data_IF_900296121445
#
_entry.id   IF_900296121445
#
_cell.length_a   1.000
_cell.length_b   1.000
_cell.length_c   1.000
_cell.angle_alpha   90.00
_cell.angle_beta   90.00
_cell.angle_gamma   90.00
#
_symmetry.space_group_name_H-M   'P 1'
#
loop_
_entity.id
_entity.type
_entity.pdbx_description
1 polymer ?
#
# COMPACT_ATOMS: atom_id res chain seq x y z
N UNK A 1 57.85 -43.49 -22.63
CA UNK A 1 56.80 -43.46 -21.35
C UNK A 1 56.32 -42.08 -21.26
N UNK A 2 57.15 -41.42 -21.33
CA UNK A 2 56.18 -39.74 -20.76
C UNK A 2 55.80 -38.80 -21.68
N UNK A 3 55.99 -39.40 -23.53
CA UNK A 3 55.17 -39.00 -24.21
C UNK A 3 53.50 -39.13 -24.31
N UNK A 4 53.26 -40.21 -23.52
CA UNK A 4 52.22 -40.38 -23.20
C UNK A 4 51.52 -40.23 -22.26
N UNK A 5 51.71 -39.92 -21.28
CA UNK A 5 51.19 -39.37 -19.63
C UNK A 5 50.70 -37.65 -20.65
N UNK A 6 51.83 -37.33 -21.09
CA UNK A 6 51.38 -35.24 -20.94
C UNK A 6 49.92 -35.15 -22.12
N UNK A 7 50.05 -36.05 -23.24
CA UNK A 7 48.91 -36.50 -23.74
C UNK A 7 47.63 -36.56 -22.75
N UNK A 8 47.62 -37.75 -22.34
CA UNK A 8 46.59 -37.77 -21.60
C UNK A 8 46.27 -36.95 -20.41
N UNK A 9 46.80 -36.53 -19.89
CA UNK A 9 46.81 -35.21 -18.85
C UNK A 9 46.09 -33.71 -20.29
N UNK A 10 46.59 -33.68 -20.97
CA UNK A 10 45.78 -32.27 -21.97
C UNK A 10 44.58 -33.24 -22.83
N UNK A 11 44.28 -34.26 -22.87
CA UNK A 11 43.11 -34.50 -22.98
C UNK A 11 42.06 -34.34 -22.01
N UNK A 12 42.40 -34.87 -20.89
CA UNK A 12 41.51 -34.61 -19.89
C UNK A 12 40.87 -33.44 -19.14
N UNK A 13 42.24 -32.26 -19.49
CA UNK A 13 41.84 -31.04 -19.10
C UNK A 13 41.04 -30.44 -20.35
N UNK A 14 41.02 -30.81 -21.45
CA UNK A 14 40.15 -30.30 -22.34
C UNK A 14 39.07 -31.21 -22.25
N UNK A 15 38.55 -32.24 -21.69
CA UNK A 15 37.06 -32.76 -21.81
C UNK A 15 36.78 -32.08 -20.41
N UNK A 16 37.42 -32.00 -19.32
CA UNK A 16 37.13 -30.84 -17.91
C UNK A 16 36.46 -29.79 -18.16
N UNK A 17 37.42 -29.09 -18.82
CA UNK A 17 36.70 -27.57 -19.80
C UNK A 17 35.51 -27.51 -20.75
N UNK A 18 35.69 -28.72 -21.12
CA UNK A 18 33.92 -28.89 -22.43
C UNK A 18 33.12 -29.33 -21.51
N UNK A 19 33.25 -30.23 -20.23
CA UNK A 19 32.46 -30.40 -19.53
C UNK A 19 31.77 -29.32 -18.61
N UNK A 20 32.58 -28.51 -17.81
CA UNK A 20 32.46 -27.36 -17.34
C UNK A 20 31.87 -26.14 -18.51
N UNK A 21 31.85 -26.15 -19.19
CA UNK A 21 31.24 -25.16 -20.55
C UNK A 21 29.69 -25.30 -20.93
N UNK A 22 29.54 -26.80 -21.16
CA UNK A 22 28.39 -27.05 -21.06
C UNK A 22 27.26 -26.69 -19.75
N UNK A 23 28.16 -27.58 -18.60
CA UNK A 23 27.12 -27.43 -17.26
C UNK A 23 27.12 -25.76 -17.16
N UNK A 24 27.59 -24.93 -17.31
CA UNK A 24 27.65 -23.80 -17.45
C UNK A 24 26.58 -22.64 -18.73
N UNK A 25 26.54 -23.55 -20.02
CA UNK A 25 25.39 -23.28 -20.85
C UNK A 25 24.21 -23.94 -20.35
N UNK A 26 23.92 -24.46 -19.68
CA UNK A 26 23.11 -25.53 -19.40
C UNK A 26 22.39 -24.85 -17.91
N UNK A 27 23.26 -24.02 -17.20
CA UNK A 27 22.85 -23.24 -16.20
C UNK A 27 22.16 -22.13 -16.42
N UNK A 28 22.97 -21.34 -17.17
CA UNK A 28 22.98 -20.15 -18.36
C UNK A 28 21.28 -20.05 -18.83
N UNK A 29 20.90 -21.41 -19.51
CA UNK A 29 20.05 -21.76 -20.18
C UNK A 29 18.43 -21.56 -18.93
N UNK A 30 18.71 -22.91 -18.07
CA UNK A 30 17.82 -22.55 -16.68
C UNK A 30 17.63 -20.96 -16.25
N UNK A 31 18.63 -20.69 -16.19
CA UNK A 31 18.16 -19.50 -15.71
C UNK A 31 17.52 -17.91 -16.63
N UNK A 32 17.92 -18.28 -17.81
CA UNK A 32 17.19 -17.93 -19.01
C UNK A 32 16.19 -18.35 -18.78
N UNK A 33 15.32 -19.46 -19.33
CA UNK A 33 14.38 -19.59 -18.85
C UNK A 33 13.50 -19.44 -18.00
N UNK A 34 13.98 -19.24 -16.89
CA UNK A 34 13.43 -19.22 -15.67
C UNK A 34 13.13 -17.48 -15.23
N UNK A 35 13.96 -16.41 -16.27
CA UNK A 35 13.94 -15.38 -15.87
C UNK A 35 12.74 -14.76 -17.30
N UNK A 36 12.82 -15.61 -18.11
CA UNK A 36 11.47 -15.82 -19.43
C UNK A 36 10.02 -15.91 -18.76
N UNK A 37 10.10 -16.69 -17.65
CA UNK A 37 8.97 -16.90 -17.12
C UNK A 37 9.10 -15.99 -16.20
N UNK A 38 9.76 -14.98 -15.87
CA UNK A 38 9.48 -13.80 -14.62
C UNK A 38 9.14 -12.41 -15.76
N UNK A 39 9.97 -12.37 -16.58
CA UNK A 39 9.78 -11.17 -17.37
C UNK A 39 8.64 -11.18 -17.75
N UNK A 40 7.17 -12.02 -18.34
CA UNK A 40 5.99 -11.82 -18.68
C UNK A 40 5.33 -11.20 -17.20
N UNK A 41 5.90 -11.56 -15.74
CA UNK A 41 5.28 -10.99 -15.01
C UNK A 41 5.72 -9.42 -14.60
N UNK A 42 7.12 -9.31 -14.08
CA UNK A 42 7.72 -7.82 -14.59
C UNK A 42 7.01 -7.05 -15.34
N UNK A 43 6.42 -7.40 -16.94
CA UNK A 43 6.38 -7.06 -18.14
C UNK A 43 4.70 -6.57 -17.48
N UNK A 44 4.01 -7.20 -17.10
CA UNK A 44 2.61 -6.76 -16.82
C UNK A 44 2.31 -6.11 -15.51
N UNK A 45 3.15 -5.90 -14.44
CA UNK A 45 3.23 -4.91 -13.59
C UNK A 45 3.80 -3.44 -14.35
N UNK A 46 4.94 -3.58 -15.25
CA UNK A 46 5.37 -2.65 -16.02
C UNK A 46 5.12 -1.80 -17.20
N UNK A 47 4.62 -2.90 -18.39
CA UNK A 47 3.92 -2.85 -19.11
C UNK A 47 2.52 -2.25 -19.44
N UNK A 48 2.90 -0.75 -19.97
CA UNK A 48 1.65 0.25 -20.25
C UNK A 48 1.18 -0.86 -21.75
N UNK A 49 -0.11 -2.15 -21.21
CA UNK A 49 -0.93 -2.94 -22.21
C UNK A 49 -1.99 -1.47 -22.24
N UNK A 50 -1.96 -0.67 -23.31
CA UNK A 50 -2.69 0.47 -23.34
C UNK A 50 -3.87 -0.76 -23.95
N UNK A 51 -5.30 -0.86 -23.03
CA UNK A 51 -6.18 -1.57 -23.23
C UNK A 51 -7.13 -1.04 -24.32
N UNK A 52 -7.32 -1.76 -24.87
CA UNK A 52 -8.66 -0.80 -26.28
C UNK A 52 -10.06 -0.33 -25.40
N UNK A 53 -9.88 0.80 -25.90
CA UNK A 53 -11.31 1.39 -25.36
C UNK A 53 -12.48 0.90 -24.33
N UNK A 54 -12.85 -0.53 -25.28
CA UNK A 54 -13.45 -1.59 -24.83
C UNK A 54 -13.05 -1.95 -23.57
N UNK A 55 -11.80 -2.01 -23.40
CA UNK A 55 -11.23 -2.71 -22.00
C UNK A 55 -12.04 -1.74 -21.10
N UNK A 56 -11.49 -0.22 -21.18
CA UNK A 56 -12.08 0.57 -19.74
C UNK A 56 -13.29 0.79 -19.95
N UNK A 57 -14.35 -0.22 -20.53
CA UNK A 57 -15.69 -0.56 -20.18
C UNK A 57 -15.92 -0.89 -18.47
N UNK A 58 -17.07 -0.31 -18.25
CA UNK A 58 -16.98 -0.44 -16.85
C UNK A 58 -17.73 -2.14 -16.49
N UNK A 59 -17.40 -3.14 -16.25
CA UNK A 59 -18.36 -4.27 -15.95
C UNK A 59 -20.06 -3.91 -16.16
N UNK A 60 -20.21 -3.29 -15.13
CA UNK A 60 -21.92 -3.22 -15.41
C UNK A 60 -22.40 -2.29 -16.86
N UNK A 61 -21.44 -2.06 -17.56
CA UNK A 61 -22.01 -1.94 -18.87
C UNK A 61 -22.39 -3.06 -19.94
N UNK A 62 -21.50 -4.40 -19.31
CA UNK A 62 -21.25 -5.40 -19.97
C UNK A 62 -22.38 -6.34 -19.75
N UNK A 63 -22.46 -6.32 -17.94
CA UNK A 63 -23.17 -7.31 -17.58
C UNK A 63 -24.78 -6.64 -17.20
N UNK A 64 -25.19 -5.27 -17.40
CA UNK A 64 -25.85 -4.54 -16.59
C UNK A 64 -25.92 -4.53 -15.47
N UNK A 65 -24.95 -5.04 -14.26
CA UNK A 65 -24.97 -5.41 -13.17
C UNK A 65 -25.15 -3.81 -12.38
N UNK A 66 -25.67 -3.32 -11.64
CA UNK A 66 -25.85 -2.18 -10.77
C UNK A 66 -25.22 -2.20 -8.61
N UNK A 67 -24.76 -1.41 -8.46
CA UNK A 67 -24.36 -1.73 -7.16
C UNK A 67 -25.68 -1.07 -5.96
N UNK A 68 -25.83 -2.03 -5.52
CA UNK A 68 -26.86 -2.01 -4.39
C UNK A 68 -27.02 -1.94 -3.07
N UNK A 69 -25.88 -1.85 -2.45
CA UNK A 69 -25.35 -1.30 -0.77
C UNK A 69 -25.17 -2.50 -0.08
N UNK A 70 -24.46 -2.03 0.54
CA UNK A 70 -24.22 -3.18 2.14
C UNK A 70 -25.39 -3.89 2.35
N UNK A 71 -26.18 -3.13 2.60
CA UNK A 71 -27.41 -3.40 3.83
C UNK A 71 -28.68 -4.65 2.52
N UNK A 72 -27.96 -5.03 1.69
CA UNK A 72 -28.43 -6.32 0.93
C UNK A 72 -27.49 -7.25 0.99
N UNK A 73 -26.77 -7.35 1.51
CA UNK A 73 -25.69 -8.42 1.80
C UNK A 73 -26.08 -9.12 2.87
N UNK A 74 -26.42 -8.16 3.90
CA UNK A 74 -26.94 -8.34 5.44
C UNK A 74 -27.73 -10.09 5.22
N UNK A 75 -28.82 -10.29 4.95
CA UNK A 75 -29.64 -11.47 4.55
C UNK A 75 -28.81 -12.47 4.37
N UNK A 76 -28.25 -12.65 3.50
CA UNK A 76 -26.72 -13.93 3.40
C UNK A 76 -25.66 -14.04 3.97
N UNK A 77 -25.41 -12.60 4.25
CA UNK A 77 -23.70 -12.87 4.65
C UNK A 77 -23.75 -12.15 5.96
N UNK A 78 -24.35 -12.21 7.57
CA UNK A 78 -24.47 -11.76 8.20
C UNK A 78 -23.35 -11.62 9.08
N UNK A 79 -22.52 -12.26 9.48
CA UNK A 79 -21.39 -12.28 9.64
C UNK A 79 -20.26 -11.87 9.24
N UNK A 80 -19.98 -11.31 7.61
CA UNK A 80 -19.23 -10.71 7.09
C UNK A 80 -19.55 -9.35 7.46
N UNK A 81 -20.79 -9.31 7.35
CA UNK A 81 -21.49 -7.50 7.45
C UNK A 81 -21.26 -7.44 8.67
N UNK A 82 -21.59 -7.91 9.78
CA UNK A 82 -21.09 -7.93 11.27
C UNK A 82 -19.24 -7.40 11.80
N UNK A 83 -18.46 -8.28 11.14
CA UNK A 83 -17.37 -8.28 11.30
C UNK A 83 -16.88 -6.80 10.42
N UNK A 84 -17.36 -6.36 9.00
CA UNK A 84 -16.99 -5.54 8.39
C UNK A 84 -17.23 -4.12 9.14
N UNK A 85 -18.51 -3.98 9.97
CA UNK A 85 -18.84 -2.53 10.08
C UNK A 85 -18.37 -2.79 11.29
N UNK A 86 -17.78 -3.20 11.98
CA UNK A 86 -16.68 -2.93 13.04
C UNK A 86 -15.09 -2.46 12.59
N UNK A 87 -14.61 -3.15 11.12
CA UNK A 87 -13.73 -2.23 10.47
C UNK A 87 -13.64 -1.34 10.18
N UNK A 88 -12.32 -0.45 9.94
CA UNK A 88 -12.17 1.16 9.22
C UNK A 88 -13.17 1.80 8.14
N UNK A 89 -13.11 0.03 7.22
CA UNK A 89 -13.50 0.57 5.75
C UNK A 89 -14.91 1.15 5.59
N UNK A 90 -16.05 1.14 6.14
CA UNK A 90 -16.76 1.73 6.75
C UNK A 90 -16.96 3.27 6.85
N UNK A 91 -15.99 2.98 7.57
CA UNK A 91 -15.76 4.39 8.87
C UNK A 91 -14.99 5.44 8.40
N UNK A 92 -14.53 5.44 6.89
CA UNK A 92 -13.57 5.78 6.07
C UNK A 92 -13.95 7.45 6.21
N UNK A 93 -15.42 7.52 5.52
CA UNK A 93 -16.41 8.75 5.74
C UNK A 93 -17.92 8.12 6.01
N UNK A 94 -18.49 9.14 7.03
CA UNK A 94 -19.64 8.74 7.63
C UNK A 94 -20.62 10.26 8.02
N UNK A 95 -21.61 9.53 7.18
CA UNK A 95 -23.17 10.76 7.38
C UNK A 95 -23.43 11.04 8.63
N UNK A 96 -22.98 12.79 9.01
CA UNK A 96 -23.40 13.36 10.37
C UNK A 96 -24.66 13.16 10.44
N UNK A 97 -25.90 13.65 9.56
CA UNK A 97 -26.96 13.85 9.78
C UNK A 97 -27.28 12.44 10.37
N UNK A 98 -26.93 11.32 10.07
CA UNK A 98 -27.40 9.99 10.46
C UNK A 98 -26.86 8.91 11.43
N UNK A 99 -25.93 9.84 11.35
CA UNK A 99 -24.96 9.52 13.45
C UNK A 99 -24.10 10.87 13.76
N UNK A 100 -24.44 11.26 14.23
CA UNK A 100 -24.04 12.74 15.01
C UNK A 100 -22.26 12.12 15.90
N UNK A 101 -22.71 11.42 16.60
CA UNK A 101 -21.73 10.47 17.30
C UNK A 101 -20.66 10.43 16.09
N UNK A 102 -20.20 10.39 14.70
CA UNK A 102 -19.09 10.46 14.12
C UNK A 102 -18.21 11.62 14.33
N UNK A 103 -18.87 12.70 14.90
CA UNK A 103 -17.89 13.69 14.98
C UNK A 103 -17.27 13.67 16.36
N UNK A 104 -15.77 13.55 15.96
CA UNK A 104 -15.01 13.48 17.17
C UNK A 104 -14.11 14.84 17.54
N UNK A 105 -14.19 15.58 16.77
CA UNK A 105 -13.66 16.85 16.90
C UNK A 105 -14.89 17.82 17.70
N UNK A 106 -13.90 19.06 18.71
CA UNK A 106 -14.17 19.42 19.43
C UNK A 106 -14.41 21.25 18.66
N UNK A 107 -15.93 21.35 18.23
CA UNK A 107 -16.05 22.42 17.38
C UNK A 107 -16.76 23.96 18.16
N UNK A 108 -16.52 23.37 19.67
CA UNK A 108 -16.42 25.39 20.20
C UNK A 108 -14.98 25.66 20.37
N UNK A 109 -13.93 24.63 20.52
CA UNK A 109 -12.39 24.92 19.55
C UNK A 109 -12.27 25.59 18.52
N UNK A 110 -13.04 25.43 17.39
CA UNK A 110 -13.29 26.20 16.01
C UNK A 110 -12.20 26.80 15.88
N UNK A 111 -10.91 27.34 15.02
CA UNK A 111 -10.39 28.83 14.58
C UNK A 111 -11.52 29.89 14.27
N UNK A 112 -11.25 30.78 14.66
CA UNK A 112 -12.40 32.06 13.82
C UNK A 112 -12.02 31.99 12.16
N UNK A 113 -10.92 31.81 11.63
CA UNK A 113 -10.36 31.29 10.54
C UNK A 113 -10.62 30.08 9.94
N UNK A 114 -12.08 29.60 10.51
CA UNK A 114 -12.75 28.24 9.59
C UNK A 114 -13.47 29.04 8.45
N UNK A 115 -13.71 28.59 7.67
CA UNK A 115 -14.99 28.49 6.59
C UNK A 115 -16.36 27.79 6.55
N UNK A 116 -16.05 27.28 8.18
CA UNK A 116 -17.52 26.18 8.22
C UNK A 116 -17.95 26.30 9.31
N UNK A 117 -19.12 25.72 9.72
CA UNK A 117 -19.22 25.11 11.09
C UNK A 117 -19.69 24.04 11.31
N UNK A 118 -19.98 23.19 12.59
CA UNK A 118 -20.73 21.99 12.55
C UNK A 118 -22.02 21.95 11.60
N UNK A 119 -22.55 22.93 11.10
CA UNK A 119 -23.96 22.74 10.53
C UNK A 119 -23.79 23.06 9.03
N UNK A 120 -22.72 22.82 8.55
CA UNK A 120 -22.45 23.20 6.88
C UNK A 120 -21.92 22.05 6.69
N UNK A 121 -21.49 20.88 7.86
CA UNK A 121 -20.38 19.93 7.52
C UNK A 121 -21.55 18.53 7.45
N UNK A 122 -21.69 17.72 6.33
CA UNK A 122 -22.42 16.96 6.07
C UNK A 122 -21.75 15.56 5.95
N UNK A 123 -20.42 15.33 5.53
CA UNK A 123 -19.35 14.21 5.69
C UNK A 123 -18.33 14.02 7.13
N UNK A 124 -18.10 13.17 7.63
CA UNK A 124 -16.64 13.22 8.67
C UNK A 124 -15.88 12.18 7.49
N UNK A 125 -14.77 12.81 7.20
CA UNK A 125 -13.48 12.07 6.35
C UNK A 125 -12.07 11.26 7.83
N UNK A 126 -12.48 10.05 8.05
CA UNK A 126 -11.40 9.36 8.93
C UNK A 126 -11.91 10.09 10.38
N UNK A 127 -11.16 9.76 11.06
CA UNK A 127 -11.58 9.99 13.06
C UNK A 127 -10.31 8.79 13.70
N UNK A 128 -9.61 8.27 13.29
CA UNK A 128 -8.71 7.94 14.17
C UNK A 128 -7.36 8.58 14.65
N UNK A 129 -6.82 9.20 13.32
CA UNK A 129 -5.44 10.26 13.38
C UNK A 129 -5.85 11.85 13.37
N UNK A 130 -6.82 11.78 12.25
CA UNK A 130 -7.21 13.44 12.11
C UNK A 130 -9.01 13.13 11.43
N UNK A 131 -9.52 14.32 11.64
CA UNK A 131 -10.85 14.00 11.07
C UNK A 131 -11.42 15.32 10.36
N UNK A 132 -11.43 15.16 9.26
CA UNK A 132 -12.06 16.33 7.71
C UNK A 132 -12.92 16.75 7.97
N UNK A 133 -14.06 17.43 7.34
CA UNK A 133 -15.17 17.79 6.96
C UNK A 133 -15.55 18.11 5.88
N UNK A 134 -16.81 17.43 5.04
CA UNK A 134 -16.86 17.49 3.99
C UNK A 134 -17.92 18.35 3.86
N UNK A 135 -17.92 19.45 3.12
CA UNK A 135 -19.31 20.69 2.58
C UNK A 135 -19.70 20.37 1.40
N UNK A 136 -21.05 20.72 1.34
CA UNK A 136 -21.72 20.61 0.22
C UNK A 136 -21.18 22.00 -0.19
N UNK A 137 -21.38 21.97 -1.93
CA UNK A 137 -20.53 22.88 -2.97
C UNK A 137 -21.51 22.75 -4.41
N UNK A 138 -22.12 24.07 -4.93
CA UNK A 138 -22.48 24.05 -5.99
C UNK A 138 -21.24 24.34 -6.75
N UNK A 139 -20.72 23.24 -7.53
CA UNK A 139 -19.52 23.63 -9.23
C UNK A 139 -19.82 23.39 -10.06
N UNK A 140 -20.59 24.46 -10.82
CA UNK A 140 -20.94 25.04 -12.11
C UNK A 140 -22.31 24.43 -12.25
N UNK A 141 -23.28 24.29 -11.54
CA UNK A 141 -24.38 23.49 -11.69
C UNK A 141 -24.44 22.12 -11.03
N UNK A 142 -22.98 21.58 -10.81
CA UNK A 142 -23.08 20.58 -10.48
C UNK A 142 -22.65 20.21 -8.75
N UNK A 143 -23.76 19.61 -7.75
CA UNK A 143 -23.45 19.29 -6.55
C UNK A 143 -22.44 18.62 -6.65
N UNK A 144 -21.61 19.10 -5.31
CA UNK A 144 -20.51 18.17 -5.13
C UNK A 144 -19.69 18.62 -3.89
N UNK A 145 -18.86 17.81 -3.18
CA UNK A 145 -17.93 18.53 -2.13
C UNK A 145 -16.76 19.12 -2.28
N UNK A 146 -16.35 20.00 -0.80
CA UNK A 146 -15.52 20.51 -0.60
C UNK A 146 -14.68 20.04 0.68
N UNK A 147 -13.49 20.27 0.99
CA UNK A 147 -12.83 20.18 2.51
C UNK A 147 -12.81 21.69 3.13
N UNK A 148 -13.13 21.33 4.38
CA UNK A 148 -12.98 22.76 4.93
C UNK A 148 -11.92 22.88 5.35
N UNK A 149 -11.50 24.17 5.62
CA UNK A 149 -9.94 24.86 5.72
C UNK A 149 -9.32 24.39 7.18
N UNK A 150 -9.97 23.74 7.80
CA UNK A 150 -9.34 23.44 9.10
C UNK A 150 -9.83 21.23 8.94
N UNK A 151 -8.92 20.90 9.84
CA UNK A 151 -8.98 19.65 10.41
C UNK A 151 -8.84 18.95 11.82
N UNK A 152 -9.22 18.56 12.54
CA UNK A 152 -9.15 17.88 13.79
C UNK A 152 -8.08 17.12 13.72
N UNK A 153 -6.88 17.06 14.42
CA UNK A 153 -6.24 15.84 15.04
C UNK A 153 -6.80 15.20 16.23
N UNK A 154 -6.83 14.14 15.80
CA UNK A 154 -7.14 13.48 17.29
C UNK A 154 -6.50 13.37 17.92
N UNK A 155 -4.74 13.04 18.37
CA UNK A 155 -4.33 12.67 18.70
C UNK A 155 -3.88 13.56 19.67
N UNK A 156 -3.48 14.93 19.41
CA UNK A 156 -3.67 16.23 20.11
C UNK A 156 -4.68 16.93 20.76
N UNK A 157 -5.49 16.54 19.91
CA UNK A 157 -6.64 17.11 20.48
C UNK A 157 -6.92 18.78 19.91
N UNK A 158 -6.52 19.18 18.99
CA UNK A 158 -6.06 20.50 18.20
C UNK A 158 -6.51 20.49 17.08
N UNK A 159 -7.16 21.38 16.57
CA UNK A 159 -7.37 22.12 15.04
C UNK A 159 -6.29 22.68 14.46
N UNK A 160 -5.83 22.25 13.35
CA UNK A 160 -5.01 22.54 12.40
C UNK A 160 -5.43 22.79 11.26
N UNK A 161 -4.73 23.76 9.99
CA UNK A 161 -5.56 24.57 9.42
C UNK A 161 -4.57 23.58 7.73
N UNK A 162 -5.55 22.89 7.48
CA UNK A 162 -5.53 22.18 5.97
C UNK A 162 -5.78 23.09 5.07
N UNK A 163 -4.83 22.79 4.05
CA UNK A 163 -4.08 23.20 2.86
C UNK A 163 -3.94 22.65 1.99
N UNK A 164 -5.35 21.60 1.43
CA UNK A 164 -4.48 20.45 0.02
C UNK A 164 -4.39 20.78 -1.17
N UNK A 165 -4.44 22.07 -1.28
CA UNK A 165 -4.44 22.43 -2.73
C UNK A 165 -2.17 22.81 -2.94
N UNK A 166 -1.86 23.11 -1.72
CA UNK A 166 -0.39 23.39 -1.77
C UNK A 166 -0.16 22.60 -1.97
N UNK A 167 -0.35 21.30 -1.64
CA UNK A 167 0.33 20.11 -1.36
C UNK A 167 0.10 18.55 -2.72
N UNK A 168 -0.91 19.14 -3.07
CA UNK A 168 -1.60 17.97 -4.08
C UNK A 168 -1.85 18.91 -5.26
N UNK A 169 -2.15 20.14 -5.43
CA UNK A 169 -2.58 20.81 -6.57
C UNK A 169 -2.38 22.12 -6.94
N UNK A 170 -1.24 22.61 -6.87
CA UNK A 170 -0.61 23.77 -6.40
C UNK A 170 -0.73 24.32 -7.90
N UNK A 171 -1.03 23.60 -9.21
CA UNK A 171 -1.02 24.51 -10.59
C UNK A 171 -2.32 24.50 -11.01
N UNK A 172 -3.69 23.43 -10.42
CA UNK A 172 -4.61 23.30 -10.40
C UNK A 172 -5.56 23.83 -10.63
N UNK A 173 -5.43 24.34 -8.63
CA UNK A 173 -6.48 24.73 -7.66
C UNK A 173 -5.18 25.39 -6.73
N UNK A 174 -4.83 26.71 -7.48
CA UNK A 174 -3.93 27.57 -7.04
C UNK A 174 -5.07 28.49 -5.61
N UNK A 175 -4.55 28.42 -4.44
CA UNK A 175 -5.08 28.99 -3.18
C UNK A 175 -6.34 29.16 -2.58
N UNK A 176 -6.80 27.46 -3.45
CA UNK A 176 -8.71 27.59 -2.72
C UNK A 176 -9.06 26.20 -2.92
N UNK A 177 -8.91 25.64 -1.06
CA UNK A 177 -9.49 24.62 -0.87
C UNK A 177 -10.96 24.23 -1.49
N UNK A 178 -11.90 25.45 -1.85
CA UNK A 178 -13.44 25.60 -1.75
C UNK A 178 -13.37 25.70 -3.16
N UNK A 179 -12.27 25.69 -4.18
CA UNK A 179 -12.72 24.71 -5.38
C UNK A 179 -11.70 23.19 -6.10
N UNK A 180 -11.34 22.54 -5.04
CA UNK A 180 -11.05 21.40 -5.15
C UNK A 180 -12.18 20.03 -4.48
N UNK A 181 -12.82 19.95 -5.49
CA UNK A 181 -14.02 18.82 -5.05
C UNK A 181 -13.76 17.85 -4.72
N UNK A 182 -13.97 16.78 -3.56
CA UNK A 182 -14.13 15.61 -2.96
C UNK A 182 -13.93 14.79 -4.70
N UNK A 183 -15.01 14.62 -5.24
CA UNK A 183 -14.97 13.60 -6.50
C UNK A 183 -13.68 13.44 -7.24
N UNK A 184 -12.73 14.71 -6.99
CA UNK A 184 -11.47 14.41 -8.32
C UNK A 184 -10.30 13.83 -7.30
N UNK A 185 -10.46 14.18 -5.55
CA UNK A 185 -8.93 13.82 -4.87
C UNK A 185 -9.63 12.73 -3.94
N UNK A 186 -10.62 12.31 -3.38
CA UNK A 186 -11.06 11.74 -1.99
C UNK A 186 -11.97 10.38 -2.69
N UNK A 187 -13.00 11.13 -3.45
CA UNK A 187 -14.77 10.09 -3.92
C UNK A 187 -14.42 8.81 -3.96
N UNK A 188 -13.68 8.48 -4.81
CA UNK A 188 -12.94 6.74 -5.89
C UNK A 188 -12.55 6.28 -4.70
N UNK A 189 -11.49 6.71 -3.32
CA UNK A 189 -11.41 6.01 -2.63
C UNK A 189 -12.33 5.79 -1.19
N UNK A 190 -13.16 6.45 -0.95
CA UNK A 190 -13.84 6.90 -0.28
C UNK A 190 -15.51 6.52 0.14
N UNK A 191 -15.98 6.89 -1.19
CA UNK A 191 -17.25 5.78 -1.16
C UNK A 191 -17.61 5.21 -2.51
N UNK A 192 -17.91 3.93 -1.81
CA UNK A 192 -18.07 2.92 -2.95
C UNK A 192 -19.36 2.98 -3.55
N UNK A 193 -18.32 2.19 -5.53
CA UNK A 193 -19.27 2.59 -6.42
C UNK A 193 -18.52 3.98 -7.21
N UNK A 194 -18.21 4.86 -6.39
CA UNK A 194 -17.79 5.73 -7.13
C UNK A 194 -16.74 6.19 -7.81
N UNK A 195 -15.93 4.71 -7.67
CA UNK A 195 -14.72 4.59 -8.53
C UNK A 195 -14.74 4.54 -10.12
N UNK A 196 -15.79 3.48 -9.99
CA UNK A 196 -16.46 2.84 -11.35
C UNK A 196 -17.16 3.70 -12.18
N UNK A 197 -18.26 4.42 -11.31
CA UNK A 197 -19.67 5.22 -11.70
C UNK A 197 -19.55 6.43 -11.50
N UNK A 198 -18.95 6.86 -10.84
CA UNK A 198 -18.82 8.36 -10.43
C UNK A 198 -20.26 8.50 -9.57
N UNK A 199 -20.63 8.12 -8.84
CA UNK A 199 -22.03 7.61 -8.20
C UNK A 199 -21.78 7.35 -7.01
N UNK A 200 -21.65 8.17 -5.26
CA UNK A 200 -21.69 7.68 -4.61
C UNK A 200 -22.63 7.20 -3.67
N UNK A 201 -22.69 5.26 -4.17
CA UNK A 201 -23.45 4.53 -3.73
C UNK A 201 -23.86 4.70 -2.40
N UNK A 202 -22.37 4.59 -1.67
CA UNK A 202 -22.78 4.20 -0.31
C UNK A 202 -21.63 5.19 0.67
N UNK A 203 -21.83 5.66 1.68
CA UNK A 203 -20.42 5.93 2.75
C UNK A 203 -19.31 5.08 2.98
N UNK A 204 -18.08 5.43 2.94
CA UNK A 204 -17.03 4.24 3.28
C UNK A 204 -16.81 3.20 1.74
N UNK A 205 -16.10 2.33 2.79
CA UNK A 205 -15.46 1.31 1.65
C UNK A 205 -16.22 -0.23 2.29
N UNK A 206 -17.38 -0.32 0.84
CA UNK A 206 -18.31 -1.38 1.62
C UNK A 206 -17.71 -2.68 0.45
N UNK A 207 -18.96 -3.86 0.85
CA UNK A 207 -18.89 -4.97 0.15
C UNK A 207 -18.46 -4.90 -1.48
N UNK A 208 -19.19 -3.61 -2.31
CA UNK A 208 -18.72 -3.79 -3.63
C UNK A 208 -17.47 -3.06 -3.90
N UNK A 209 -17.09 -2.49 -2.67
CA UNK A 209 -16.01 -1.72 -3.35
C UNK A 209 -14.85 -2.93 -3.69
N UNK A 210 -14.87 -4.39 -3.37
CA UNK A 210 -14.06 -5.22 -3.31
C UNK A 210 -14.81 -6.13 -4.14
N UNK A 211 -15.70 -6.60 -3.81
CA UNK A 211 -16.65 -7.69 -4.66
C UNK A 211 -17.26 -7.23 -6.41
N UNK A 212 -17.26 -5.84 -6.62
CA UNK A 212 -17.58 -5.23 -7.69
C UNK A 212 -20.11 -5.26 -7.67
N UNK A 213 -20.23 -4.47 -8.58
CA UNK A 213 -21.80 -4.57 -8.16
C UNK A 213 -22.53 -5.38 -8.43
N UNK A 214 -23.19 -5.81 -7.20
CA UNK A 214 -23.30 -6.96 -7.00
C UNK A 214 -25.47 -6.92 -7.44
N UNK A 215 -25.78 -6.50 -8.07
CA UNK A 215 -27.47 -6.62 -8.34
C UNK A 215 -28.01 -8.12 -8.97
N UNK A 216 -27.18 -8.48 -9.73
CA UNK A 216 -27.36 -9.94 -10.65
C UNK A 216 -26.84 -11.00 -9.11
N UNK A 217 -25.97 -10.93 -8.63
CA UNK A 217 -25.74 -11.84 -7.64
C UNK A 217 -26.67 -11.97 -6.57
N UNK A 218 -27.70 -10.55 -5.88
CA UNK A 218 -28.81 -9.97 -5.08
C UNK A 218 -29.85 -11.30 -5.47
N UNK A 219 -30.38 -10.92 -6.81
CA UNK A 219 -31.39 -11.18 -7.52
C UNK A 219 -31.20 -13.18 -7.57
N UNK A 220 -30.15 -13.37 -8.24
CA UNK A 220 -29.89 -14.81 -8.47
C UNK A 220 -28.67 -14.81 -7.67
N UNK A 221 -28.65 -15.76 -6.56
CA UNK A 221 -27.28 -15.93 -6.07
C UNK A 221 -25.97 -16.61 -6.68
N UNK A 222 -26.79 -17.74 -7.44
CA UNK A 222 -25.74 -18.64 -7.91
C UNK A 222 -24.81 -17.50 -9.42
N UNK A 223 -25.50 -16.46 -9.65
CA UNK A 223 -24.50 -15.47 -10.39
C UNK A 223 -23.48 -15.36 -10.09
N UNK A 224 -22.16 -15.22 -10.63
CA UNK A 224 -20.32 -14.90 -10.00
C UNK A 224 -21.07 -13.44 -10.00
N UNK A 225 -20.16 -13.29 -8.93
CA UNK A 225 -19.73 -11.56 -7.79
C UNK A 225 -18.32 -12.21 -7.74
N UNK A 226 -17.23 -11.00 -7.89
CA UNK A 226 -15.89 -11.13 -7.90
C UNK A 226 -15.83 -11.79 -6.62
N UNK A 227 -14.72 -12.68 -6.57
CA UNK A 227 -14.29 -13.02 -5.48
C UNK A 227 -12.59 -13.22 -5.37
N UNK A 228 -11.74 -12.23 -4.35
CA UNK A 228 -10.31 -12.32 -4.95
C UNK A 228 -9.75 -13.15 -4.21
N UNK A 229 -10.10 -14.02 -3.46
CA UNK A 229 -9.81 -15.19 -3.08
C UNK A 229 -9.58 -16.21 -4.27
N UNK A 230 -10.03 -16.72 -5.12
CA UNK A 230 -10.57 -17.03 -6.52
C UNK A 230 -9.99 -17.04 -7.88
N UNK A 231 -9.23 -15.85 -7.36
CA UNK A 231 -8.58 -15.09 -8.72
C UNK A 231 -6.96 -15.48 -8.91
N UNK A 232 -5.84 -15.09 -9.36
CA UNK A 232 -4.98 -15.26 -9.69
C UNK A 232 -4.21 -13.85 -8.33
N UNK A 233 -3.13 -14.07 -7.94
CA UNK A 233 -2.23 -13.23 -7.27
C UNK A 233 -2.28 -11.64 -6.93
N UNK A 234 -2.48 -11.29 -8.46
CA UNK A 234 -2.29 -9.88 -9.27
C UNK A 234 -3.59 -9.84 -9.04
N UNK A 235 -4.33 -10.23 -9.18
CA UNK A 235 -5.86 -9.64 -9.19
C UNK A 235 -6.24 -9.41 -7.32
N UNK A 236 -6.11 -10.58 -7.04
CA UNK A 236 -6.47 -10.49 -5.46
C UNK A 236 -5.41 -9.40 -5.09
N UNK A 237 -4.82 -8.94 -5.53
CA UNK A 237 -3.68 -7.83 -4.88
C UNK A 237 -4.51 -6.27 -5.28
N UNK A 238 -4.91 -6.41 -6.72
CA UNK A 238 -5.34 -5.28 -7.56
C UNK A 238 -6.47 -4.55 -6.61
N UNK A 239 -6.78 -5.44 -6.09
CA UNK A 239 -8.55 -5.29 -5.15
C UNK A 239 -8.26 -4.08 -4.11
N UNK A 240 -6.52 -4.26 -3.26
CA UNK A 240 -6.93 -3.52 -2.38
C UNK A 240 -6.18 -2.74 -3.05
N UNK A 241 -5.20 -2.72 -3.74
CA UNK A 241 -4.25 -1.57 -4.54
C UNK A 241 -4.84 -0.45 -4.88
N UNK A 242 -5.91 -0.41 -5.34
CA UNK A 242 -6.62 0.31 -6.11
C UNK A 242 -7.09 1.66 -5.03
N UNK A 243 -7.01 1.67 -3.46
CA UNK A 243 -6.60 2.31 -2.87
C UNK A 243 -5.62 2.92 -1.67
N UNK A 244 -4.93 1.32 -1.85
CA UNK A 244 -3.70 1.47 -0.94
C UNK A 244 -2.34 1.57 -1.74
N UNK A 245 -2.52 2.13 -2.95
CA UNK A 245 -1.13 2.47 -3.69
C UNK A 245 -1.76 4.25 -3.60
N UNK A 246 -0.13 4.70 -4.18
CA UNK A 246 -0.05 6.28 -4.30
C UNK A 246 -0.21 6.04 -5.63
N UNK A 247 -0.98 6.47 -6.33
CA UNK A 247 -1.45 6.35 -8.16
C UNK A 247 -2.32 7.63 -8.20
N UNK A 248 -2.48 7.35 -10.35
CA UNK A 248 -3.38 8.54 -10.50
C UNK A 248 -3.30 7.96 -11.63
N UNK A 249 -4.70 8.31 -11.78
CA UNK A 249 -5.99 8.08 -13.30
C UNK A 249 -5.02 8.17 -14.26
N UNK A 250 -4.85 6.96 -15.00
CA UNK A 250 -3.93 6.72 -16.23
C UNK A 250 -4.02 7.03 -17.54
N UNK A 251 -5.37 7.71 -17.80
CA UNK A 251 -5.81 8.90 -18.90
C UNK A 251 -4.82 10.15 -19.02
N UNK A 252 -4.27 10.09 -17.88
CA UNK A 252 -3.50 11.45 -17.80
C UNK A 252 -1.89 11.82 -18.51
N UNK A 253 -1.86 10.64 -19.38
CA UNK A 253 -0.69 9.59 -20.07
C UNK A 253 -0.74 10.99 -21.58
N UNK A 254 -1.78 10.65 -21.55
CA UNK A 254 -2.26 10.70 -23.38
C UNK A 254 -2.84 12.57 -23.94
N UNK A 255 -2.45 12.97 -22.70
CA UNK A 255 -3.05 14.44 -22.77
C UNK A 255 -2.33 15.65 -22.88
N UNK A 256 -2.16 17.31 -23.35
CA UNK A 256 -1.68 18.23 -22.92
C UNK A 256 -1.70 18.23 -21.28
N UNK A 257 -0.50 18.62 -20.99
CA UNK A 257 -0.91 18.78 -19.31
C UNK A 257 -1.83 20.09 -18.86
N UNK A 258 -1.87 21.68 -19.67
CA UNK A 258 -3.08 22.53 -19.38
C UNK A 258 -4.47 22.08 -19.50
N UNK A 259 -5.03 21.13 -20.08
CA UNK A 259 -6.20 20.45 -20.59
C UNK A 259 -6.19 19.40 -19.70
N UNK A 260 -5.46 19.10 -18.63
CA UNK A 260 -5.67 17.54 -17.79
C UNK A 260 -6.33 18.04 -16.85
N UNK A 261 -5.58 19.29 -15.85
CA UNK A 261 -5.95 19.39 -14.71
C UNK A 261 -7.44 19.92 -14.12
N UNK A 262 -8.17 19.83 -15.47
CA UNK A 262 -9.51 19.75 -15.59
C UNK A 262 -10.17 18.67 -14.66
N UNK A 263 -9.85 17.40 -15.61
CA UNK A 263 -10.66 16.17 -15.25
C UNK A 263 -9.60 15.17 -14.61
N UNK A 264 -8.36 15.39 -14.07
CA UNK A 264 -7.62 14.44 -13.37
C UNK A 264 -7.89 14.18 -12.35
N UNK A 265 -7.95 12.78 -11.74
CA UNK A 265 -8.73 11.89 -10.75
C UNK A 265 -7.39 11.33 -9.51
N UNK A 266 -7.30 11.59 -8.69
CA UNK A 266 -6.11 10.98 -7.70
C UNK A 266 -6.39 9.35 -7.41
N UNK A 267 -7.33 8.94 -8.22
CA UNK A 267 -7.71 7.44 -8.11
C UNK A 267 -7.78 6.71 -9.79
N UNK A 268 -7.61 5.03 -9.97
CA UNK A 268 -7.76 4.92 -10.93
C UNK A 268 -9.44 4.94 -11.16
N UNK A 269 -9.81 5.78 -11.98
CA UNK A 269 -11.50 6.11 -12.44
C UNK A 269 -11.92 4.84 -13.86
N UNK A 270 -12.64 4.68 -13.22
CA UNK A 270 -13.60 3.04 -14.42
C UNK A 270 -13.21 2.05 -13.72
N UNK A 271 -12.29 1.37 -12.92
CA UNK A 271 -11.60 0.46 -11.68
C UNK A 271 -12.55 -0.72 -11.32
N UNK A 272 -12.91 -1.32 -11.59
CA UNK A 272 -14.05 -2.34 -10.55
C UNK A 272 -13.03 -3.69 -10.50
N UNK A 273 -13.40 -4.23 -9.54
CA UNK A 273 -12.94 -5.42 -8.42
C UNK A 273 -13.09 -6.66 -9.91
N UNK A 274 -11.68 -7.42 -9.92
CA UNK A 274 -11.39 -8.26 -11.15
C UNK A 274 -10.86 -7.71 -12.33
N UNK A 275 -10.77 -6.31 -12.54
CA UNK A 275 -9.91 -6.02 -13.79
C UNK A 275 -8.68 -6.13 -13.49
N UNK A 276 -8.23 -5.42 -14.54
CA UNK A 276 -6.44 -5.11 -14.39
C UNK A 276 -6.60 -3.76 -14.12
N UNK A 277 -5.47 -3.57 -12.85
CA UNK A 277 -5.62 -2.19 -12.19
C UNK A 277 -4.99 -1.53 -13.22
N UNK A 278 -3.83 -2.09 -13.95
CA UNK A 278 -2.61 -1.01 -14.85
C UNK A 278 -3.65 -1.04 -15.87
N UNK A 279 -4.68 -1.40 -16.71
CA UNK A 279 -5.28 -0.30 -17.06
C UNK A 279 -5.88 1.24 -17.23
N UNK A 280 -6.06 1.09 -15.17
CA UNK A 280 -6.62 2.59 -15.06
C UNK A 280 -5.84 3.45 -14.18
N UNK A 281 -4.39 3.29 -14.14
CA UNK A 281 -3.89 3.81 -12.87
C UNK A 281 -2.05 3.79 -13.74
N UNK A 282 -1.61 5.38 -13.34
CA UNK A 282 -0.05 5.54 -13.29
C UNK A 282 0.21 5.35 -11.86
N UNK A 283 1.08 4.44 -11.34
CA UNK A 283 1.63 4.53 -10.42
C UNK A 283 3.30 5.52 -10.07
N UNK A 284 3.18 6.07 -8.74
CA UNK A 284 3.98 7.09 -8.19
C UNK A 284 5.51 6.17 -8.34
N UNK A 285 6.29 6.72 -9.24
CA UNK A 285 7.71 6.38 -9.91
C UNK A 285 8.75 6.33 -8.59
N UNK A 286 9.02 4.90 -8.72
CA UNK A 286 10.27 4.46 -7.12
C UNK A 286 11.43 4.08 -8.29
N UNK A 287 12.51 4.61 -7.92
CA UNK A 287 13.61 4.06 -8.25
C UNK A 287 14.86 3.64 -7.55
N UNK A 288 15.19 3.14 -7.06
CA UNK A 288 16.20 2.82 -6.24
C UNK A 288 17.51 3.43 -6.14
N UNK A 289 18.07 4.23 -4.78
CA UNK A 289 19.02 5.19 -4.65
C UNK A 289 18.48 6.80 -4.98
N UNK A 290 16.59 6.92 -5.58
CA UNK A 290 16.51 8.16 -5.93
C UNK A 290 15.47 8.36 -4.53
N UNK A 291 15.50 9.44 -3.90
CA UNK A 291 14.62 10.06 -2.73
C UNK A 291 13.46 10.93 -3.76
N UNK A 292 12.47 10.67 -3.18
CA UNK A 292 10.93 11.01 -4.29
C UNK A 292 10.55 11.98 -2.96
N UNK A 293 9.13 12.74 -3.34
CA UNK A 293 7.99 13.58 -2.63
C UNK A 293 7.49 12.17 -1.51
N UNK A 294 7.53 11.22 -2.09
CA UNK A 294 6.96 9.83 -1.80
C UNK A 294 7.73 8.87 -1.00
N UNK A 295 8.71 8.48 -1.66
CA UNK A 295 9.48 7.46 -1.07
C UNK A 295 10.73 8.18 -0.92
N UNK A 296 11.29 7.17 0.22
CA UNK A 296 12.95 6.97 0.69
C UNK A 296 13.94 6.82 -0.41
N UNK A 297 14.96 7.23 -0.46
CA UNK A 297 16.39 6.44 -1.61
C UNK A 297 15.93 5.12 -1.21
N UNK A 298 16.18 4.76 -0.20
CA UNK A 298 15.71 2.64 -0.46
C UNK A 298 14.42 2.25 -0.99
N UNK A 299 13.01 3.37 -0.99
CA UNK A 299 11.72 2.43 -1.48
C UNK A 299 11.31 2.66 -0.10
N UNK A 300 11.18 2.41 0.68
CA UNK A 300 10.33 2.91 2.05
C UNK A 300 9.73 3.78 2.03
N UNK A 301 8.01 4.33 1.75
CA UNK A 301 7.08 5.38 1.74
C UNK A 301 7.36 6.21 2.68
N UNK A 302 6.87 7.14 2.32
CA UNK A 302 7.07 8.46 3.17
C UNK A 302 5.91 8.75 4.03
N UNK A 303 4.54 8.23 3.36
CA UNK A 303 3.44 8.57 3.92
C UNK A 303 2.43 7.57 3.76
N UNK A 304 1.33 7.73 4.10
CA UNK A 304 0.36 7.14 3.82
C UNK A 304 -0.08 6.14 2.27
N UNK A 305 -0.68 5.37 1.91
CA UNK A 305 -0.98 4.30 0.95
C UNK A 305 0.23 4.78 -0.28
N UNK A 306 1.26 4.02 0.79
CA UNK A 306 2.11 3.47 -0.27
C UNK A 306 2.29 2.40 -0.13
N UNK A 307 1.73 1.39 0.82
CA UNK A 307 1.93 0.48 1.19
C UNK A 307 2.04 -1.02 -0.31
N UNK A 308 0.75 -0.68 -1.15
CA UNK A 308 0.79 -1.39 -2.35
C UNK A 308 2.10 -0.95 -3.49
N UNK A 309 2.85 -0.02 -3.45
CA UNK A 309 4.05 0.30 -4.03
C UNK A 309 4.84 -0.25 -3.64
N UNK A 310 5.40 -0.51 -2.07
CA UNK A 310 6.05 -0.96 -1.45
C UNK A 310 6.00 -2.44 -1.92
N UNK A 311 5.14 -2.99 -1.73
CA UNK A 311 4.80 -4.38 -1.34
C UNK A 311 4.59 -4.94 -2.84
N UNK A 312 4.88 -4.09 -3.95
CA UNK A 312 4.82 -5.03 -5.47
C UNK A 312 6.24 -5.02 -5.77
N UNK A 313 7.17 -4.17 -5.33
CA UNK A 313 8.26 -4.25 -4.95
C UNK A 313 9.50 -5.26 -4.20
N UNK A 314 8.98 -5.51 -2.80
CA UNK A 314 8.73 -6.70 -1.99
C UNK A 314 9.66 -8.02 -3.03
N UNK A 315 10.25 -8.86 -1.92
CA UNK A 315 10.27 -10.28 -2.74
C UNK A 315 9.01 -10.81 -2.31
N UNK A 316 8.36 -10.68 -1.14
CA UNK A 316 7.24 -11.05 -1.11
C UNK A 316 6.01 -10.83 -2.20
N UNK A 317 5.71 -9.66 -2.48
CA UNK A 317 5.09 -9.52 -3.64
C UNK A 317 5.26 -10.08 -5.30
N UNK A 318 6.59 -10.05 -5.30
CA UNK A 318 7.32 -10.47 -6.54
C UNK A 318 7.20 -12.48 -6.46
N UNK A 319 7.24 -13.00 -5.25
CA UNK A 319 6.99 -14.47 -5.20
C UNK A 319 5.33 -14.89 -5.15
N UNK A 320 4.43 -14.01 -5.45
CA UNK A 320 2.74 -14.33 -5.28
C UNK A 320 2.03 -14.02 -4.31
N UNK A 321 3.09 -14.05 -2.87
CA UNK A 321 2.13 -13.32 -1.87
C UNK A 321 1.09 -12.45 -1.94
N UNK A 322 -0.23 -12.47 -1.14
CA UNK A 322 -1.29 -11.84 -1.40
C UNK A 322 -1.57 -10.86 0.13
N UNK A 323 -1.97 -9.56 0.20
CA UNK A 323 -2.68 -9.13 1.09
C UNK A 323 -3.81 -9.34 2.04
N UNK A 324 -4.22 -10.46 1.34
CA UNK A 324 -4.96 -11.21 2.28
C UNK A 324 -4.26 -12.70 3.13
N UNK A 325 -3.08 -12.95 2.48
CA UNK A 325 -2.21 -13.76 3.03
C UNK A 325 -2.25 -13.19 5.05
N UNK A 326 -1.86 -11.96 4.56
CA UNK A 326 -1.29 -11.30 6.03
C UNK A 326 -2.95 -10.83 6.40
N UNK A 327 -3.57 -10.05 5.79
CA UNK A 327 -4.67 -9.36 6.51
C UNK A 327 -6.17 -9.41 6.12
N UNK A 328 -7.07 -9.87 7.10
CA UNK A 328 -9.02 -9.84 7.13
C UNK A 328 -9.47 -8.67 6.53
N UNK A 329 -9.73 -8.35 5.37
CA UNK A 329 -10.35 -6.98 4.55
C UNK A 329 -11.79 -6.97 5.94
N UNK A 330 -12.57 -8.05 6.22
CA UNK A 330 -13.54 -8.17 6.87
C UNK A 330 -13.81 -7.72 8.25
N UNK A 331 -12.09 -7.56 8.94
CA UNK A 331 -12.00 -7.17 10.20
C UNK A 331 -11.55 -6.08 10.62
N UNK A 332 -11.53 -5.60 12.00
CA UNK A 332 -10.62 -4.20 12.21
C UNK A 332 -9.14 -4.41 12.77
N UNK A 333 -8.81 -6.09 12.41
CA UNK A 333 -7.37 -6.17 12.67
C UNK A 333 -6.81 -6.51 11.64
N UNK A 334 -5.47 -6.48 11.25
CA UNK A 334 -4.52 -7.11 10.85
C UNK A 334 -4.61 -8.45 11.35
N UNK A 335 -4.68 -9.48 10.25
CA UNK A 335 -4.46 -10.81 11.47
C UNK A 335 -2.99 -11.08 11.80
N UNK A 336 -2.43 -10.07 11.96
CA UNK A 336 -0.72 -9.53 12.28
C UNK A 336 -0.52 -9.30 13.95
N UNK A 337 -1.83 -8.03 14.09
CA UNK A 337 -1.18 -7.12 14.98
C UNK A 337 -1.59 -7.08 16.59
N UNK A 338 -3.09 -7.97 17.22
CA UNK A 338 -3.15 -7.70 18.58
C UNK A 338 -2.91 -9.02 19.42
N UNK A 339 -2.80 -10.15 18.73
CA UNK A 339 -3.02 -11.21 19.43
C UNK A 339 -2.01 -12.25 19.28
N UNK A 340 -1.33 -12.22 18.03
CA UNK A 340 -0.23 -13.08 17.27
C UNK A 340 1.21 -13.05 17.47
N UNK A 341 1.51 -11.82 17.81
CA UNK A 341 2.90 -11.53 17.72
C UNK A 341 3.75 -12.25 16.49
N UNK A 342 4.63 -13.18 16.62
CA UNK A 342 5.66 -13.52 15.59
C UNK A 342 4.94 -14.74 15.02
N UNK A 343 3.52 -15.01 15.30
CA UNK A 343 2.87 -15.99 15.21
C UNK A 343 2.00 -16.51 13.46
N UNK A 344 2.22 -15.29 12.56
CA UNK A 344 1.91 -15.07 11.71
C UNK A 344 3.00 -15.10 10.75
N UNK A 345 4.38 -14.32 11.29
CA UNK A 345 5.56 -14.59 10.27
C UNK A 345 5.86 -15.78 9.79
N UNK A 346 6.16 -16.63 11.26
CA UNK A 346 6.89 -17.54 11.80
C UNK A 346 5.62 -19.19 11.01
N UNK A 347 4.27 -18.98 10.07
CA UNK A 347 3.28 -19.59 9.83
C UNK A 347 4.47 -20.13 8.37
N UNK A 348 5.41 -19.11 8.14
CA UNK A 348 6.38 -19.57 6.45
C UNK A 348 7.60 -19.36 7.05
N UNK A 349 8.43 -18.55 8.29
CA UNK A 349 9.67 -18.29 8.39
C UNK A 349 10.05 -18.76 9.65
N UNK A 350 9.61 -20.42 9.60
CA UNK A 350 10.12 -20.88 10.79
C UNK A 350 11.37 -21.01 11.40
N UNK A 351 11.88 -21.24 12.61
CA UNK A 351 13.36 -21.44 12.33
C UNK A 351 13.95 -22.50 12.11
N UNK A 352 15.06 -22.50 11.02
CA UNK A 352 15.57 -24.02 10.52
C UNK A 352 15.05 -23.70 8.95
N UNK A 353 13.85 -23.34 8.48
CA UNK A 353 13.21 -23.01 7.57
C UNK A 353 14.33 -22.24 6.58
N UNK A 354 14.35 -23.07 4.88
CA UNK A 354 15.03 -22.52 3.86
C UNK A 354 14.63 -20.67 3.66
N UNK A 355 13.64 -20.30 4.55
CA UNK A 355 13.19 -19.15 4.27
C UNK A 355 13.44 -18.50 6.26
N UNK A 356 13.30 -19.14 6.89
CA UNK A 356 13.30 -18.51 8.06
C UNK A 356 14.53 -18.32 8.72
N UNK A 357 14.66 -17.84 10.04
CA UNK A 357 15.96 -17.36 10.61
C UNK A 357 16.41 -18.83 11.00
N UNK A 358 18.19 -18.73 11.06
CA UNK A 358 18.88 -19.35 10.95
C UNK A 358 19.37 -20.05 12.72
N UNK A 359 19.26 -18.93 13.14
CA UNK A 359 19.10 -19.24 14.32
C UNK A 359 18.16 -19.78 15.20
N UNK A 360 17.95 -20.32 16.10
CA UNK A 360 17.38 -21.46 16.56
C UNK A 360 16.37 -20.80 17.59
N UNK A 361 16.10 -19.60 17.94
CA UNK A 361 15.28 -18.91 18.75
C UNK A 361 15.09 -17.36 18.43
N UNK A 362 13.91 -17.02 19.13
CA UNK A 362 13.57 -15.50 18.84
C UNK A 362 14.82 -14.75 19.45
N UNK A 363 15.14 -14.81 20.29
CA UNK A 363 16.68 -14.30 21.48
C UNK A 363 17.73 -14.39 20.66
N UNK A 364 18.23 -15.78 19.97
CA UNK A 364 19.23 -15.45 19.26
C UNK A 364 18.86 -14.98 18.13
N UNK A 365 18.21 -14.68 17.48
CA UNK A 365 17.55 -13.93 15.97
C UNK A 365 17.87 -12.16 16.08
N UNK A 366 16.78 -11.66 17.39
CA UNK A 366 16.99 -10.63 17.18
C UNK A 366 17.98 -9.79 18.35
N UNK A 367 18.60 -11.04 19.06
CA UNK A 367 18.85 -10.44 20.39
C UNK A 367 18.58 -9.46 21.53
N UNK A 368 17.18 -9.91 21.37
CA UNK A 368 16.49 -9.34 22.40
C UNK A 368 15.89 -10.52 23.15
N UNK A 369 14.82 -10.01 24.72
CA UNK A 369 14.32 -10.74 25.59
C UNK A 369 13.06 -11.21 24.59
N UNK A 370 12.57 -12.09 24.48
CA UNK A 370 11.56 -12.67 24.16
C UNK A 370 10.20 -12.04 24.39
N UNK A 371 9.45 -12.10 23.78
CA UNK A 371 7.91 -11.28 24.20
C UNK A 371 8.14 -9.68 24.78
N UNK A 372 9.58 -9.22 24.21
CA UNK A 372 9.94 -7.77 24.32
C UNK A 372 9.34 -7.12 22.91
N UNK A 373 9.08 -6.00 23.02
CA UNK A 373 8.75 -5.14 21.65
C UNK A 373 9.42 -5.74 20.74
N UNK A 374 11.47 -5.38 21.31
CA UNK A 374 12.39 -5.77 20.13
C UNK A 374 12.53 -7.15 19.34
N UNK A 375 11.89 -7.93 20.08
CA UNK A 375 11.40 -9.29 19.43
C UNK A 375 10.59 -9.48 18.54
N UNK A 376 9.43 -8.66 18.25
CA UNK A 376 8.86 -8.83 17.17
C UNK A 376 9.24 -9.05 16.12
N UNK A 377 8.49 -9.58 14.62
CA UNK A 377 9.39 -9.47 13.68
C UNK A 377 8.78 -8.53 12.83
N UNK A 378 7.67 -7.54 13.17
CA UNK A 378 7.40 -6.35 12.29
C UNK A 378 8.02 -4.85 13.30
N UNK A 379 8.36 -4.70 14.03
CA UNK A 379 9.55 -4.22 14.77
C UNK A 379 10.51 -3.29 13.71
N UNK A 380 11.29 -4.55 13.16
CA UNK A 380 12.69 -4.90 12.20
C UNK A 380 12.33 -4.85 11.03
N UNK A 381 11.65 -5.87 10.69
CA UNK A 381 10.88 -6.11 9.16
C UNK A 381 10.04 -5.44 8.29
N UNK A 382 8.90 -4.66 9.13
CA UNK A 382 8.14 -3.55 8.82
C UNK A 382 8.18 -2.30 9.63
N UNK A 383 9.38 -1.14 10.20
CA UNK A 383 9.91 -0.24 10.33
C UNK A 383 8.53 0.56 10.34
N UNK A 384 8.42 1.56 11.62
CA UNK A 384 7.09 2.60 10.96
C UNK A 384 8.15 4.00 10.38
N UNK A 385 7.91 4.21 9.35
CA UNK A 385 8.51 5.09 8.63
C UNK A 385 8.44 5.95 7.83
N UNK A 386 6.63 5.89 7.48
CA UNK A 386 5.83 6.81 6.76
C UNK A 386 5.35 7.46 8.35
N UNK A 387 4.57 8.62 7.34
CA UNK A 387 3.95 9.20 8.31
C UNK A 387 2.23 9.76 7.62
N UNK A 388 1.12 9.50 8.78
CA UNK A 388 -0.18 9.64 7.85
C UNK A 388 -0.37 11.61 8.53
N UNK A 389 0.30 12.02 8.49
CA UNK A 389 0.22 13.91 8.53
C UNK A 389 1.93 14.33 8.37
N UNK A 390 1.80 15.66 7.87
CA UNK A 390 3.72 16.05 8.09
C UNK A 390 3.68 16.19 9.50
N UNK A 391 3.27 16.43 10.66
CA UNK A 391 4.19 16.65 11.87
C UNK A 391 3.51 15.89 12.59
N UNK A 392 2.70 14.21 12.31
CA UNK A 392 2.48 13.53 13.16
C UNK A 392 3.96 12.67 13.59
N UNK A 393 3.81 12.04 14.36
CA UNK A 393 5.12 10.88 14.44
C UNK A 393 5.26 9.76 13.33
N UNK A 394 5.86 8.89 13.60
CA UNK A 394 6.08 7.44 12.10
C UNK A 394 5.08 6.79 12.68
N UNK A 395 4.18 6.87 11.94
CA UNK A 395 3.27 5.63 12.14
C UNK A 395 2.58 4.61 10.72
N UNK A 396 2.83 5.03 9.81
CA UNK A 396 2.91 4.02 8.90
C UNK A 396 4.23 2.89 8.57
N UNK A 397 4.21 1.43 8.92
CA UNK A 397 4.99 0.33 8.37
C UNK A 397 5.07 0.23 7.00
N UNK A 398 6.12 0.05 6.84
CA UNK A 398 6.89 -0.12 5.44
C UNK A 398 6.44 -1.35 4.90
N UNK A 399 5.78 -2.01 4.01
CA UNK A 399 5.10 -3.47 3.26
C UNK A 399 6.63 -3.97 2.41
N UNK A 400 8.37 -3.00 2.60
CA UNK A 400 9.27 -3.70 1.60
C UNK A 400 9.75 -4.99 2.16
N UNK A 401 9.61 -5.46 3.63
CA UNK A 401 9.67 -6.39 4.61
C UNK A 401 11.16 -6.58 4.66
N UNK A 402 11.82 -5.48 4.03
CA UNK A 402 13.32 -5.50 4.50
C UNK A 402 13.93 -4.95 5.62
N UNK A 403 15.14 -5.34 6.37
CA UNK A 403 15.43 -4.51 7.62
C UNK A 403 16.12 -3.40 6.96
N UNK A 404 15.91 -2.07 7.40
CA UNK A 404 16.93 -0.76 7.27
C UNK A 404 17.57 -1.18 7.74
N UNK A 405 18.72 -0.98 7.39
CA UNK A 405 20.45 -0.73 8.69
C UNK A 405 20.46 0.34 8.81
N UNK A 406 21.69 0.46 9.59
CA UNK A 406 22.48 2.18 9.78
C UNK A 406 23.20 2.51 8.48
N UNK A 407 23.71 1.19 8.34
CA UNK A 407 24.81 1.95 6.86
C UNK A 407 23.50 2.06 5.90
N UNK A 408 22.73 0.96 5.54
CA UNK A 408 21.95 1.72 4.52
C UNK A 408 20.95 3.51 4.46
N UNK A 409 20.67 3.27 6.06
CA UNK A 409 20.20 4.94 6.10
C UNK A 409 21.54 6.17 5.94
N UNK A 410 23.11 5.96 6.32
CA UNK A 410 23.71 6.41 5.54
C UNK A 410 24.20 6.20 4.09
N UNK A 411 24.44 4.74 3.43
CA UNK A 411 24.49 4.99 1.90
C UNK A 411 23.45 5.96 1.33
N UNK A 412 21.98 5.98 1.84
CA UNK A 412 21.14 6.56 1.09
C UNK A 412 20.88 7.93 1.34
N UNK A 413 21.86 8.37 2.46
CA UNK A 413 21.17 10.02 3.01
C UNK A 413 20.18 10.19 3.49
N UNK A 414 19.25 8.89 4.15
CA UNK A 414 18.49 9.14 4.69
C UNK A 414 18.05 9.46 6.18
N UNK A 415 17.27 9.90 6.95
CA UNK A 415 16.57 10.65 8.23
C UNK A 415 17.21 9.30 9.15
N UNK A 416 18.05 9.63 10.21
CA UNK A 416 18.15 8.07 10.72
C UNK A 416 16.97 7.24 11.61
N UNK A 417 15.73 8.20 11.55
CA UNK A 417 14.36 7.79 12.04
C UNK A 417 13.97 6.65 10.90
N UNK A 418 14.76 6.35 9.95
CA UNK A 418 13.93 5.88 8.85
C UNK A 418 14.62 4.24 9.24
N UNK A 419 15.61 3.96 10.13
CA UNK A 419 16.35 2.63 10.40
C UNK A 419 15.47 2.12 11.23
N UNK A 420 15.43 0.81 11.39
CA UNK A 420 14.67 -0.26 11.95
C UNK A 420 14.94 -0.33 13.61
N UNK A 421 16.03 0.36 14.12
CA UNK A 421 16.94 0.33 15.75
C UNK A 421 16.40 1.65 16.32
N UNK A 422 16.74 2.98 15.48
CA UNK A 422 15.81 4.02 15.96
C UNK A 422 15.22 4.41 17.02
N UNK A 423 13.55 3.43 16.63
CA UNK A 423 12.11 3.64 17.38
C UNK A 423 12.81 3.05 18.43
N UNK A 424 13.43 2.57 19.03
CA UNK A 424 13.90 2.02 19.94
C UNK A 424 15.16 2.76 21.44
N UNK A 425 16.01 2.24 20.01
CA UNK A 425 17.21 2.98 20.52
C UNK A 425 17.84 4.57 20.23
N UNK A 426 17.07 5.28 20.47
CA UNK A 426 16.82 6.69 20.59
C UNK A 426 16.85 7.23 22.12
N UNK A 427 17.84 7.41 22.86
CA UNK A 427 18.10 7.70 24.36
C UNK A 427 17.67 9.35 24.41
N UNK A 428 16.23 9.97 23.91
CA UNK A 428 16.18 11.23 23.47
C UNK A 428 17.10 12.36 22.79
N UNK A 429 18.20 11.29 22.40
CA UNK A 429 19.18 12.25 21.50
C UNK A 429 19.05 12.46 20.37
N UNK A 430 19.61 12.76 19.28
CA UNK A 430 19.94 12.71 17.94
C UNK A 430 21.00 11.55 18.23
N UNK A 431 21.18 9.99 17.51
CA UNK A 431 21.99 9.00 17.68
C UNK A 431 23.17 9.74 16.81
N UNK A 432 24.18 9.79 17.59
CA UNK A 432 25.58 10.18 16.60
C UNK A 432 25.53 9.03 15.37
N UNK A 433 26.77 9.50 14.83
CA UNK A 433 27.37 8.71 13.74
C UNK A 433 28.23 7.80 14.37
N UNK A 434 28.86 7.58 15.72
CA UNK A 434 29.03 6.95 16.50
C UNK A 434 28.29 5.92 16.84
N UNK A 435 27.06 6.13 17.23
CA UNK A 435 25.62 5.35 17.69
C UNK A 435 25.53 3.90 16.54
N UNK A 436 25.27 4.96 15.51
CA UNK A 436 24.83 4.20 14.41
C UNK A 436 25.85 3.11 13.81
N UNK A 437 27.43 3.57 13.94
CA UNK A 437 28.53 2.44 13.22
C UNK A 437 28.73 1.47 14.36
N UNK A 438 28.51 1.98 15.40
CA UNK A 438 28.38 0.59 16.61
C UNK A 438 27.65 -0.52 16.14
N UNK A 439 25.90 0.13 16.17
CA UNK A 439 24.48 -0.74 16.31
C UNK A 439 24.89 -1.79 14.73
N UNK A 440 25.76 -0.74 13.73
CA UNK A 440 26.08 -1.53 12.29
C UNK A 440 26.75 -2.60 12.58
N UNK A 441 27.72 -2.62 13.10
CA UNK A 441 29.41 -3.62 13.80
C UNK A 441 28.37 -4.70 14.74
N UNK A 442 27.50 -3.87 15.47
CA UNK A 442 26.92 -5.17 16.50
C UNK A 442 25.89 -6.30 15.27
N UNK A 443 25.59 -5.65 14.42
CA UNK A 443 24.68 -6.41 13.16
C UNK A 443 25.61 -7.42 12.30
N UNK A 444 26.54 -6.92 11.63
CA UNK A 444 27.10 -7.62 11.17
C UNK A 444 27.83 -8.68 12.40
N UNK A 445 28.61 -8.50 13.55
CA UNK A 445 29.10 -9.80 14.03
C UNK A 445 27.91 -10.80 14.72
N UNK A 446 26.98 -9.81 14.67
CA UNK A 446 25.77 -11.21 15.49
C UNK A 446 25.15 -11.99 14.26
N UNK A 447 25.77 -11.43 12.29
CA UNK A 447 25.24 -12.27 11.31
C UNK A 447 23.65 -11.87 10.95
N UNK A 448 23.30 -10.71 11.72
CA UNK A 448 22.19 -10.18 10.88
C UNK A 448 21.92 -9.49 9.71
N UNK A 449 22.66 -9.18 9.15
CA UNK A 449 23.14 -8.41 7.55
C UNK A 449 24.20 -9.31 6.87
N UNK A 450 23.87 -9.28 5.89
CA UNK A 450 25.12 -9.80 4.82
C UNK A 450 24.56 -10.53 3.97
N UNK A 451 23.32 -10.71 4.21
CA UNK A 451 22.60 -11.68 3.18
C UNK A 451 22.24 -11.36 1.55
N UNK A 452 21.97 -10.09 1.47
CA UNK A 452 21.95 -9.53 -0.14
C UNK A 452 22.91 -9.64 -0.45
N UNK A 453 24.11 -10.07 -0.58
CA UNK A 453 25.47 -10.28 -1.29
C UNK A 453 25.59 -12.48 -2.04
N UNK A 454 24.37 -12.93 -1.44
CA UNK A 454 24.12 -14.12 -2.29
C UNK A 454 23.46 -14.41 -3.28
#
# INVERSE_FOLDING_TARGET
MIIKIHLRENLLKKLIYSVISVLFLIGTFFAYQNLSKLLPFYQQLTQTHVGTEKDLQPITQKTGAFFVGSSKCIECHADKHQSWSHSRHPKMIQDIKKDPSVVVADFTKLPEGANFTLKDAIYTVGGKFKQRYMLRKDLNGTEDYVLGNYQWNVQTKKWQKFKPWKYWYKNAYPHDNEKLPTSRACDGCHFTGFMSTQKRVETGIACESCHGPASNHVLKPESPIYKASSSDPVRQNEVCLQCHMRNRDKRLEDVNMSAIYGDARDYPMGYEAGKSLAHYKMVAPFTMGQETKEFYANGAGKKNRTQGNEFVHSIKGKHGITCINCHNPHTLEPTAQKNTGNKLCMKCHSFGSMIGPHQNSIEAHTHHKAKSTGSLCVECHMPKVGKHTGKSPLTVRTHLFGFTTPNETKKYNMPSKTNACYACHNSNKVPTTRDMDRLQKDLEEWGMIGWDKR
#
